data_IF_018267712842
#
_entry.id   IF_018267712842
#
_cell.length_a   1.000
_cell.length_b   1.000
_cell.length_c   1.000
_cell.angle_alpha   90.00
_cell.angle_beta   90.00
_cell.angle_gamma   90.00
#
_symmetry.space_group_name_H-M   'P 1'
#
loop_
_entity.id
_entity.type
_entity.pdbx_description
1 polymer ?
#
# COMPACT_ATOMS: atom_id res chain seq x y z
N UNK A 1 -1.78 8.28 -10.62
CA UNK A 1 -2.38 7.70 -9.24
C UNK A 1 -2.81 6.09 -9.50
N UNK A 2 -2.22 5.19 -9.40
CA UNK A 2 -2.63 3.53 -9.35
C UNK A 2 -3.63 3.45 -8.06
N UNK A 3 -4.57 2.48 -8.32
CA UNK A 3 -5.72 1.72 -7.39
C UNK A 3 -5.31 0.83 -7.56
N UNK A 4 -5.85 0.19 -5.99
CA UNK A 4 -5.58 -1.29 -5.90
C UNK A 4 -7.31 -1.49 -5.79
N UNK A 5 -7.59 -3.05 -7.17
CA UNK A 5 -8.77 -3.48 -7.39
C UNK A 5 -9.15 -4.59 -6.67
N UNK A 6 -7.87 -5.22 -5.97
CA UNK A 6 -7.97 -6.37 -5.28
C UNK A 6 -6.95 -6.71 -4.00
N UNK A 7 -7.43 -6.86 -2.92
CA UNK A 7 -6.59 -7.57 -1.97
C UNK A 7 -6.93 -8.71 -1.51
N UNK A 8 -5.68 -9.62 -1.66
CA UNK A 8 -6.14 -10.89 -0.45
C UNK A 8 -4.48 -10.81 0.65
N UNK A 9 -5.35 -11.30 1.79
CA UNK A 9 -4.75 -10.83 3.00
C UNK A 9 -4.00 -12.58 3.18
N UNK A 10 -2.52 -12.76 3.32
CA UNK A 10 -1.69 -13.49 3.64
C UNK A 10 -1.20 -14.09 5.11
N UNK A 11 -0.87 -14.86 5.63
CA UNK A 11 0.07 -14.77 6.62
C UNK A 11 1.20 -14.01 6.73
N UNK A 12 1.48 -13.99 7.84
CA UNK A 12 2.53 -13.10 8.46
C UNK A 12 2.36 -11.79 7.80
N UNK A 13 1.58 -11.14 7.62
CA UNK A 13 1.12 -9.35 7.72
C UNK A 13 1.64 -9.03 5.89
N UNK A 14 1.59 -10.56 5.41
CA UNK A 14 1.54 -10.16 3.60
C UNK A 14 0.36 -9.72 3.37
N UNK A 15 0.37 -8.87 1.91
CA UNK A 15 -0.76 -8.58 0.91
C UNK A 15 -0.74 -8.94 0.01
N UNK A 16 -1.09 -9.95 -0.54
CA UNK A 16 -1.60 -9.88 -2.18
C UNK A 16 -2.33 -8.78 -2.87
N UNK A 17 -1.76 -8.05 -3.78
CA UNK A 17 -2.47 -6.89 -4.53
C UNK A 17 -2.60 -7.31 -5.87
N UNK A 18 -3.59 -6.52 -6.43
CA UNK A 18 -3.93 -6.16 -7.84
C UNK A 18 -4.26 -4.92 -7.72
N UNK A 19 -3.49 -4.01 -8.76
CA UNK A 19 -3.65 -3.02 -9.37
C UNK A 19 -4.69 -2.81 -11.04
N UNK A 20 -5.03 -1.25 -10.75
CA UNK A 20 -6.13 -0.92 -12.11
C UNK A 20 -5.32 -1.16 -13.67
N UNK A 21 -3.98 -1.18 -13.81
CA UNK A 21 -3.05 -1.25 -14.64
C UNK A 21 -2.73 -2.80 -14.77
N UNK A 22 -3.33 -3.52 -14.45
CA UNK A 22 -3.25 -5.13 -14.20
C UNK A 22 -1.63 -5.62 -13.56
N UNK A 23 -1.00 -4.56 -13.14
CA UNK A 23 0.33 -5.18 -11.69
C UNK A 23 -0.39 -5.69 -11.16
N UNK A 24 0.46 -6.53 -10.14
CA UNK A 24 0.31 -7.69 -9.18
C UNK A 24 1.62 -8.00 -8.32
N UNK A 25 1.24 -8.27 -7.06
CA UNK A 25 2.57 -8.96 -6.70
C UNK A 25 2.14 -8.60 -4.63
N UNK A 26 2.96 -8.77 -4.20
CA UNK A 26 3.33 -8.87 -2.75
C UNK A 26 3.74 -8.25 -2.23
N UNK A 27 3.28 -7.42 -1.05
CA UNK A 27 3.65 -6.41 0.04
C UNK A 27 3.89 -7.15 1.57
N UNK A 28 4.64 -6.91 2.24
CA UNK A 28 5.23 -7.23 3.63
C UNK A 28 5.37 -6.09 4.61
N UNK A 29 4.18 -6.08 5.18
CA UNK A 29 3.82 -5.02 6.40
C UNK A 29 4.27 -5.10 7.85
N UNK A 30 4.74 -6.95 8.07
CA UNK A 30 5.24 -6.87 9.19
C UNK A 30 6.48 -5.91 9.97
N UNK A 31 7.33 -5.58 9.67
CA UNK A 31 8.29 -4.47 10.32
C UNK A 31 6.97 -3.02 11.12
N UNK A 32 6.15 -2.91 9.76
CA UNK A 32 5.28 -1.73 10.44
C UNK A 32 4.18 -1.90 12.03
N UNK A 33 3.78 -3.16 11.99
CA UNK A 33 3.29 -3.73 12.98
C UNK A 33 3.45 -3.42 14.45
N UNK A 34 2.82 -3.14 14.97
CA UNK A 34 2.42 -2.67 16.80
C UNK A 34 3.32 -1.27 17.05
N UNK A 35 3.91 -0.27 16.11
CA UNK A 35 4.54 0.74 16.17
C UNK A 35 3.27 1.72 15.80
N UNK A 36 3.03 3.17 17.04
CA UNK A 36 2.33 4.35 16.55
C UNK A 36 0.99 3.65 16.23
N UNK A 37 0.68 4.09 14.64
CA UNK A 37 -0.58 4.22 14.27
C UNK A 37 -0.70 2.54 13.72
N UNK A 38 0.41 2.20 13.94
CA UNK A 38 -0.11 0.19 13.05
C UNK A 38 -0.38 -0.27 14.55
N UNK A 39 -0.34 0.26 15.96
CA UNK A 39 -0.84 -0.30 16.75
C UNK A 39 -1.94 -0.93 17.12
N UNK A 40 -3.09 -0.73 16.06
CA UNK A 40 -3.81 -1.51 15.30
C UNK A 40 -3.63 -3.09 15.18
N UNK A 41 -2.60 -3.25 14.22
CA UNK A 41 -2.40 -4.33 14.01
C UNK A 41 -1.68 -5.38 14.97
N UNK A 42 -1.53 -5.19 16.19
CA UNK A 42 -1.14 -5.94 17.49
C UNK A 42 -2.36 -7.56 17.48
N UNK A 43 -3.51 -6.67 17.23
CA UNK A 43 -4.71 -7.81 16.70
C UNK A 43 -4.58 -7.89 15.42
N UNK A 44 -3.95 -9.40 15.19
CA UNK A 44 -4.52 -9.97 13.71
C UNK A 44 -5.31 -10.03 13.41
N UNK A 45 -6.53 -10.25 14.05
CA UNK A 45 -8.15 -10.18 13.32
C UNK A 45 -8.20 -8.63 12.78
N UNK A 46 -7.74 -7.31 13.44
CA UNK A 46 -8.25 -6.07 12.90
C UNK A 46 -7.23 -6.12 11.28
N UNK A 47 -5.81 -6.71 11.61
CA UNK A 47 -5.00 -6.22 10.30
C UNK A 47 -6.08 -7.34 9.27
N UNK A 48 -6.40 -8.43 9.64
CA UNK A 48 -7.43 -9.23 8.57
C UNK A 48 -8.41 -8.63 7.49
N UNK A 49 -8.87 -7.23 8.95
CA UNK A 49 -10.09 -6.49 8.46
C UNK A 49 -9.56 -5.44 7.35
N UNK A 50 -8.80 -6.01 6.34
CA UNK A 50 -8.45 -4.58 5.37
C UNK A 50 -9.55 -5.12 4.45
N UNK A 51 -9.76 -3.40 4.16
CA UNK A 51 -10.67 -2.57 2.57
C UNK A 51 -9.90 -2.41 1.91
N UNK A 52 -10.39 -2.14 0.70
CA UNK A 52 -10.31 -1.20 -0.44
C UNK A 52 -11.02 0.64 -0.37
N UNK A 53 -10.75 1.56 -0.20
CA UNK A 53 -11.73 2.63 0.02
C UNK A 53 -11.92 3.60 -1.46
N UNK A 54 -12.89 4.03 -1.44
CA UNK A 54 -13.21 4.76 -2.36
C UNK A 54 -11.85 5.06 -3.71
N UNK A 55 -11.60 5.27 -3.29
CA UNK A 55 -10.08 5.78 -3.89
C UNK A 55 -8.72 4.80 -4.21
N UNK A 56 -9.19 3.87 -4.20
CA UNK A 56 -8.41 2.65 -4.25
C UNK A 56 -7.03 2.25 -3.02
N UNK A 57 -7.38 3.12 -2.41
CA UNK A 57 -5.96 2.50 -0.91
C UNK A 57 -6.75 1.80 -0.13
N UNK A 58 -6.02 0.85 0.94
CA UNK A 58 -6.33 0.40 1.29
C UNK A 58 -6.29 0.87 2.83
N UNK A 59 -7.48 0.31 3.92
CA UNK A 59 -8.25 1.36 4.81
C UNK A 59 -8.22 0.19 5.99
N UNK A 60 -8.12 0.36 6.97
CA UNK A 60 -8.49 -0.92 8.52
C UNK A 60 -9.47 0.46 8.94
N UNK A 61 -10.39 -0.10 9.78
CA UNK A 61 -11.41 1.13 10.80
C UNK A 61 -11.36 1.95 10.98
N UNK A 62 -10.89 2.60 10.00
CA UNK A 62 -11.35 4.76 9.44
C UNK A 62 -9.46 5.06 10.20
N UNK A 63 -8.74 3.91 10.73
CA UNK A 63 -7.73 4.81 11.92
C UNK A 63 -6.26 4.59 11.22
N UNK A 64 -6.20 3.40 10.12
CA UNK A 64 -5.03 3.29 9.20
C UNK A 64 -5.54 2.90 7.62
N UNK A 65 -5.14 4.22 6.75
CA UNK A 65 -4.67 4.46 5.31
C UNK A 65 -3.60 4.01 4.88
N UNK A 66 -3.20 3.09 3.58
CA UNK A 66 -2.35 2.92 2.93
C UNK A 66 -2.19 3.52 1.90
N UNK A 67 -1.67 4.13 1.11
CA UNK A 67 -1.64 4.95 -0.05
C UNK A 67 -1.27 4.08 -1.28
N UNK A 68 -2.27 3.96 -1.99
CA UNK A 68 -2.27 3.02 -3.23
C UNK A 68 -0.73 2.95 -3.97
N UNK A 69 -0.15 4.24 -4.00
CA UNK A 69 0.92 4.43 -5.08
C UNK A 69 2.09 4.09 -4.20
N UNK A 70 1.93 4.13 -2.80
CA UNK A 70 3.35 3.89 -2.06
C UNK A 70 3.73 1.89 -1.79
N UNK A 71 2.59 1.15 -2.02
CA UNK A 71 2.05 0.12 -2.21
C UNK A 71 2.50 -0.57 -3.61
N UNK A 72 2.67 0.42 -4.79
CA UNK A 72 2.77 -0.08 -6.05
C UNK A 72 4.51 0.12 -6.08
N UNK A 73 4.73 0.90 -5.41
CA UNK A 73 6.60 1.20 -5.33
C UNK A 73 7.04 -0.04 -5.01
N UNK A 74 6.34 -0.58 -4.04
CA UNK A 74 6.80 -1.66 -3.01
C UNK A 74 6.84 -2.99 -4.18
N UNK A 75 5.60 -3.11 -4.64
CA UNK A 75 5.22 -4.08 -5.24
C UNK A 75 6.49 -4.43 -6.43
N UNK A 76 6.51 -3.24 -7.25
CA UNK A 76 7.32 -3.17 -8.60
C UNK A 76 8.71 -2.70 -8.58
N UNK A 77 8.99 -2.14 -7.34
CA UNK A 77 10.83 -1.66 -7.30
C UNK A 77 10.73 -0.74 -8.14
N UNK A 78 9.88 -0.10 -8.98
CA UNK A 78 10.00 1.34 -9.14
C UNK A 78 10.43 2.52 -8.73
N UNK A 79 11.00 3.45 -9.01
CA UNK A 79 11.71 5.16 -8.74
C UNK A 79 10.37 5.74 -8.35
N UNK A 80 10.30 6.78 -7.19
CA UNK A 80 8.99 7.38 -7.66
C UNK A 80 9.09 8.45 -8.85
N UNK A 81 10.10 8.70 -9.10
CA UNK A 81 10.35 9.45 -10.63
C UNK A 81 9.97 8.77 -12.10
N UNK A 82 9.40 6.91 -11.47
CA UNK A 82 9.38 6.44 -13.03
C UNK A 82 7.81 6.25 -12.74
N UNK A 83 7.13 6.34 -11.54
CA UNK A 83 5.25 6.54 -11.67
C UNK A 83 5.04 7.76 -11.40
N UNK A 84 5.86 8.72 -11.24
CA UNK A 84 5.39 10.43 -10.84
C UNK A 84 6.26 11.06 -11.71
N UNK A 85 5.85 10.88 -13.34
CA UNK A 85 6.62 12.16 -14.17
C UNK A 85 6.81 12.93 -13.70
N UNK A 86 5.92 14.12 -13.14
CA UNK A 86 6.21 15.72 -12.59
C UNK A 86 6.96 15.60 -11.58
N UNK A 87 7.42 14.58 -10.76
CA UNK A 87 8.65 14.32 -9.63
C UNK A 87 10.10 15.05 -10.35
N UNK A 88 9.73 14.31 -11.58
CA UNK A 88 11.21 14.10 -12.49
C UNK A 88 11.90 15.82 -12.96
N UNK A 89 10.62 16.76 -12.95
CA UNK A 89 11.31 17.86 -13.41
C UNK A 89 11.36 18.71 -12.48
N UNK A 90 10.98 18.37 -10.80
CA UNK A 90 11.25 19.33 -9.79
C UNK A 90 12.69 19.03 -9.32
N UNK A 91 13.11 18.43 -9.28
CA UNK A 91 14.73 17.35 -8.79
C UNK A 91 15.80 18.36 -9.91
N UNK A 92 15.58 18.51 -11.33
CA UNK A 92 15.96 19.37 -12.23
C UNK A 92 16.34 21.01 -12.01
N UNK A 93 15.53 20.98 -11.36
CA UNK A 93 15.16 22.37 -10.82
C UNK A 93 15.79 23.11 -9.70
N UNK A 94 16.22 22.25 -8.56
CA UNK A 94 16.37 22.75 -6.90
C UNK A 94 18.20 22.93 -6.67
#
# INVERSE_FOLDING_TARGET
MHKITRVDVLDDYLLSLSFDDGMRGTVDLHDLAGSGVFALWNDYEAFRNVKIGDSGELVWSDQVDLCPDSLYLQVTGKSAGDVFPGLKNELANA
#
